data_IF_754444040876
#
_entry.id   IF_754444040876
#
_cell.length_a   1.000
_cell.length_b   1.000
_cell.length_c   1.000
_cell.angle_alpha   90.00
_cell.angle_beta   90.00
_cell.angle_gamma   90.00
#
_symmetry.space_group_name_H-M   'P 1'
#
loop_
_entity.id
_entity.type
_entity.pdbx_description
1 polymer ?
#
# COMPACT_ATOMS: atom_id res chain seq x y z
N UNK A 1 -22.19 -5.59 -8.64
CA UNK A 1 -22.14 -4.17 -8.08
C UNK A 1 -23.22 -3.63 -8.37
N UNK A 2 -24.19 -2.98 -7.00
CA UNK A 2 -24.59 -2.20 -6.92
C UNK A 2 -24.65 -0.53 -7.63
N UNK A 3 -25.59 0.09 -8.40
CA UNK A 3 -25.76 1.04 -8.76
C UNK A 3 -24.94 2.40 -7.74
N UNK A 4 -25.44 2.31 -6.71
CA UNK A 4 -24.77 3.20 -5.44
C UNK A 4 -23.42 2.91 -5.49
N UNK A 5 -23.03 1.86 -5.77
CA UNK A 5 -21.59 1.68 -5.05
C UNK A 5 -21.02 1.73 -6.52
N UNK A 6 -21.38 1.77 -7.27
CA UNK A 6 -20.29 2.51 -8.72
C UNK A 6 -20.54 4.25 -8.73
N UNK A 7 -21.61 4.61 -8.46
CA UNK A 7 -21.33 6.12 -8.09
C UNK A 7 -20.79 6.38 -7.24
N UNK A 8 -20.25 5.67 -6.09
CA UNK A 8 -19.44 6.03 -5.16
C UNK A 8 -18.26 6.34 -5.31
N UNK A 9 -17.79 4.99 -6.11
CA UNK A 9 -16.33 4.84 -6.97
C UNK A 9 -16.20 5.75 -7.77
N UNK A 10 -17.12 6.55 -8.74
CA UNK A 10 -16.44 7.52 -9.30
C UNK A 10 -16.91 8.69 -9.10
N UNK A 11 -17.84 9.10 -7.75
CA UNK A 11 -16.81 10.43 -6.81
C UNK A 11 -15.88 10.36 -6.13
N UNK A 12 -15.22 9.09 -5.91
CA UNK A 12 -13.91 8.74 -5.14
C UNK A 12 -12.90 8.97 -6.26
N UNK A 13 -13.17 8.68 -7.73
CA UNK A 13 -12.44 8.43 -9.03
C UNK A 13 -12.06 9.96 -9.28
N UNK A 14 -13.24 11.04 -9.18
CA UNK A 14 -12.77 12.59 -9.75
C UNK A 14 -12.35 13.31 -8.58
N UNK A 15 -12.28 12.39 -7.32
CA UNK A 15 -11.76 13.39 -5.86
C UNK A 15 -9.90 12.63 -5.59
N UNK A 16 -10.11 11.91 -5.96
CA UNK A 16 -8.53 11.54 -5.59
C UNK A 16 -7.49 12.24 -6.90
N UNK A 17 -8.06 11.81 -8.10
CA UNK A 17 -7.40 12.60 -9.59
C UNK A 17 -6.93 13.77 -9.59
N UNK A 18 -6.99 15.05 -8.53
CA UNK A 18 -5.96 15.91 -9.12
C UNK A 18 -5.42 15.67 -8.00
N UNK A 19 -4.93 14.88 -6.87
CA UNK A 19 -4.22 14.58 -5.75
C UNK A 19 -3.17 13.64 -6.55
N UNK A 20 -3.69 12.85 -6.98
CA UNK A 20 -2.85 11.55 -7.78
C UNK A 20 -1.84 12.74 -8.73
N UNK A 21 -2.47 13.79 -10.14
CA UNK A 21 -1.93 14.37 -10.78
C UNK A 21 -0.55 14.95 -10.35
N UNK A 22 -1.13 15.80 -8.74
CA UNK A 22 0.28 16.45 -8.16
C UNK A 22 1.18 15.54 -7.89
N UNK A 23 1.29 14.65 -7.30
CA UNK A 23 2.11 13.47 -7.01
C UNK A 23 2.79 12.95 -7.90
N UNK A 24 2.09 12.78 -8.39
CA UNK A 24 2.68 11.90 -10.46
C UNK A 24 3.66 12.72 -10.97
N UNK A 25 3.53 14.40 -10.89
CA UNK A 25 4.65 15.24 -11.12
C UNK A 25 6.00 15.43 -10.81
N UNK A 26 5.91 15.10 -9.09
CA UNK A 26 6.71 15.15 -8.34
C UNK A 26 7.48 14.23 -7.77
N UNK A 27 7.16 13.00 -9.00
CA UNK A 27 7.75 11.20 -9.36
C UNK A 27 7.14 10.94 -7.60
N UNK A 28 6.38 11.36 -6.94
CA UNK A 28 6.19 11.11 -5.29
C UNK A 28 4.77 9.43 -5.29
N UNK A 29 4.72 9.37 -5.95
CA UNK A 29 3.28 8.35 -6.46
C UNK A 29 4.86 6.77 -6.92
N UNK A 30 4.05 5.92 -5.81
CA UNK A 30 4.48 4.52 -6.21
C UNK A 30 3.55 3.23 -6.37
N UNK A 31 3.59 3.07 -7.43
CA UNK A 31 2.57 2.30 -8.51
C UNK A 31 3.35 0.76 -7.76
N UNK A 32 2.76 -0.33 -6.89
CA UNK A 32 2.75 -1.46 -6.51
C UNK A 32 1.80 -2.54 -6.74
N UNK A 33 1.88 -3.57 -7.73
CA UNK A 33 0.45 -4.77 -8.13
C UNK A 33 0.02 -5.46 -6.42
N UNK A 34 -1.17 -5.15 -6.43
CA UNK A 34 -1.80 -5.46 -5.22
C UNK A 34 -2.15 -7.27 -6.02
N UNK A 35 -1.80 -7.93 -5.49
CA UNK A 35 -1.92 -9.20 -5.72
C UNK A 35 -2.37 -10.06 -4.53
N UNK A 36 -2.99 -11.22 -4.54
CA UNK A 36 -3.60 -11.99 -3.17
C UNK A 36 -4.56 -11.43 -2.20
N UNK A 37 -4.31 -11.71 -1.02
CA UNK A 37 -5.09 -11.40 -0.13
C UNK A 37 -4.00 -10.38 0.95
N UNK A 38 -4.81 -9.82 1.76
CA UNK A 38 -4.01 -8.41 2.93
C UNK A 38 -2.52 -8.73 2.90
N UNK A 39 -2.14 -9.92 3.06
CA UNK A 39 -0.66 -10.52 3.36
C UNK A 39 -0.14 -9.99 2.24
N UNK A 40 -0.23 -11.17 1.39
CA UNK A 40 0.57 -10.57 0.18
C UNK A 40 0.69 -9.78 -0.52
N UNK A 41 -0.81 -8.25 0.04
CA UNK A 41 -0.41 -7.61 -0.54
C UNK A 41 0.49 -6.64 -0.44
N UNK A 42 0.36 -6.68 1.51
CA UNK A 42 1.55 -6.14 2.45
C UNK A 42 3.12 -6.13 2.12
N UNK A 43 3.17 -7.86 1.92
CA UNK A 43 4.16 -7.81 1.34
C UNK A 43 4.85 -7.22 0.36
N UNK A 44 4.13 -7.58 -0.95
CA UNK A 44 4.56 -6.74 -2.07
C UNK A 44 4.47 -5.21 -1.65
N UNK A 45 4.07 -4.58 -1.11
CA UNK A 45 4.19 -2.70 -0.61
C UNK A 45 5.44 -3.02 0.31
N UNK A 46 5.61 -3.48 1.25
CA UNK A 46 7.48 -3.86 1.81
C UNK A 46 8.60 -3.84 0.63
N UNK A 47 7.95 -4.89 -0.62
CA UNK A 47 9.40 -4.98 -1.43
C UNK A 47 9.48 -3.70 -2.30
N UNK A 48 8.40 -3.06 -2.46
CA UNK A 48 7.83 -1.71 -3.50
C UNK A 48 9.10 -0.57 -2.46
N UNK A 49 8.72 -0.60 -1.52
CA UNK A 49 9.26 0.66 -0.38
C UNK A 49 10.86 0.22 -0.28
N UNK A 50 11.39 -0.39 -0.49
CA UNK A 50 12.42 -1.36 0.13
C UNK A 50 12.76 -1.98 1.19
N UNK A 51 11.51 -2.17 1.76
CA UNK A 51 11.26 -2.26 3.38
C UNK A 51 11.43 -3.70 3.82
N UNK A 52 11.65 -4.36 2.95
CA UNK A 52 11.61 -5.91 3.35
C UNK A 52 12.20 -6.63 4.25
N UNK A 53 13.00 -6.14 4.81
CA UNK A 53 14.35 -6.50 5.85
C UNK A 53 13.38 -5.78 7.65
N UNK A 54 12.79 -4.74 7.04
CA UNK A 54 12.17 -4.45 8.89
C UNK A 54 11.47 -5.47 9.83
N UNK A 55 10.91 -6.60 8.88
CA UNK A 55 10.01 -7.58 9.88
C UNK A 55 11.19 -8.45 10.73
N UNK A 56 12.24 -8.18 10.22
CA UNK A 56 12.85 -9.31 11.29
C UNK A 56 13.64 -9.09 12.48
N UNK A 57 13.81 -7.51 13.19
CA UNK A 57 14.27 -6.95 14.29
C UNK A 57 13.20 -7.24 15.50
N UNK A 58 12.13 -7.51 15.31
CA UNK A 58 10.96 -7.52 16.09
C UNK A 58 10.96 -8.90 17.14
N UNK A 59 11.68 -9.95 16.65
CA UNK A 59 11.34 -11.11 17.50
C UNK A 59 12.59 -12.00 17.98
N UNK A 60 13.86 -11.65 17.49
CA UNK A 60 14.73 -12.72 17.95
C UNK A 60 15.55 -12.17 19.32
N UNK A 61 15.14 -10.61 19.97
CA UNK A 61 15.93 -10.30 21.29
C UNK A 61 15.24 -9.84 22.65
N UNK A 62 14.55 -10.73 22.30
CA UNK A 62 13.45 -10.97 23.52
C UNK A 62 13.80 -12.32 24.36
N UNK A 63 14.47 -13.10 24.16
CA UNK A 63 14.64 -14.75 24.58
C UNK A 63 15.85 -15.42 25.11
N UNK A 64 17.17 -14.22 24.78
CA UNK A 64 18.47 -14.22 25.23
C UNK A 64 18.43 -13.21 26.78
N UNK A 65 18.05 -13.88 27.49
CA UNK A 65 18.08 -13.22 29.33
C UNK A 65 17.79 -13.67 30.04
N UNK A 66 18.87 -14.74 30.77
CA UNK A 66 19.01 -15.32 31.96
C UNK A 66 18.35 -16.53 32.45
#
# INVERSE_FOLDING_TARGET
MDDVSRKNLQVHTEQVKPLEEYYMKQKKLLDFQVAGGPVETLQGFLVALHLQHMDAVSSVQLTAGC
#
